data_IF_120904144791
#
_entry.id   IF_120904144791
#
_cell.length_a   1.000
_cell.length_b   1.000
_cell.length_c   1.000
_cell.angle_alpha   90.00
_cell.angle_beta   90.00
_cell.angle_gamma   90.00
#
_symmetry.space_group_name_H-M   'P 1'
#
loop_
_entity.id
_entity.type
_entity.pdbx_description
1 polymer ?
#
# COMPACT_ATOMS: atom_id res chain seq x y z
N UNK A 1 -35.30 -8.22 -4.96
CA UNK A 1 -34.36 -9.13 -4.11
C UNK A 1 -32.58 -8.85 -5.10
N UNK A 2 -32.14 -7.85 -4.76
CA UNK A 2 -31.12 -7.29 -4.80
C UNK A 2 -30.06 -8.01 -4.89
N UNK A 3 -29.35 -9.25 -5.75
CA UNK A 3 -28.38 -9.74 -5.97
C UNK A 3 -27.20 -8.62 -5.60
N UNK A 4 -26.75 -8.63 -4.39
CA UNK A 4 -25.45 -7.66 -4.03
C UNK A 4 -24.27 -8.74 -4.56
N UNK A 5 -23.39 -8.01 -6.12
CA UNK A 5 -22.71 -8.71 -6.86
C UNK A 5 -21.48 -9.04 -5.43
N UNK A 6 -21.39 -9.68 -4.38
CA UNK A 6 -20.58 -9.68 -3.71
C UNK A 6 -18.60 -9.73 -4.38
N UNK A 7 -18.09 -8.82 -4.13
CA UNK A 7 -17.13 -7.90 -4.79
C UNK A 7 -15.89 -8.97 -4.62
N UNK A 8 -15.12 -9.33 -5.23
CA UNK A 8 -14.39 -10.43 -5.51
C UNK A 8 -13.13 -10.58 -4.70
N UNK A 9 -12.73 -11.30 -3.73
CA UNK A 9 -11.87 -11.37 -3.02
C UNK A 9 -10.66 -11.68 -3.75
N UNK A 10 -9.67 -10.10 -3.58
CA UNK A 10 -8.49 -9.86 -4.45
C UNK A 10 -7.11 -10.46 -3.75
N UNK A 11 -7.40 -10.21 -2.63
CA UNK A 11 -6.26 -10.74 -1.55
C UNK A 11 -6.69 -11.30 -0.36
N UNK A 12 -6.38 -12.67 0.15
CA UNK A 12 -7.14 -13.12 1.45
C UNK A 12 -5.82 -13.68 2.56
N UNK A 13 -5.60 -13.15 3.23
CA UNK A 13 -4.40 -13.14 4.37
C UNK A 13 -5.53 -14.21 5.52
N UNK A 14 -5.18 -15.35 5.99
CA UNK A 14 -5.78 -16.00 6.46
C UNK A 14 -4.38 -16.77 8.04
N UNK A 15 -4.43 -16.43 9.01
CA UNK A 15 -4.10 -16.95 10.49
C UNK A 15 -2.58 -16.78 10.06
N UNK A 16 -2.29 -16.01 9.57
CA UNK A 16 -0.81 -15.21 9.38
C UNK A 16 0.22 -15.58 10.93
N UNK A 17 0.92 -16.07 10.83
CA UNK A 17 2.03 -15.80 12.18
C UNK A 17 3.76 -15.21 11.60
N UNK A 18 4.43 -14.26 11.86
CA UNK A 18 5.32 -13.86 11.23
C UNK A 18 6.50 -13.91 12.51
N UNK A 19 7.63 -14.41 12.46
CA UNK A 19 8.61 -13.78 13.87
C UNK A 19 10.08 -13.00 13.14
N UNK A 20 10.32 -12.50 13.81
CA UNK A 20 11.99 -11.83 14.03
C UNK A 20 12.79 -13.12 14.83
N UNK A 21 13.26 -13.61 14.45
CA UNK A 21 14.17 -14.39 15.71
C UNK A 21 13.08 -15.27 16.46
N UNK A 22 12.89 -15.13 17.63
CA UNK A 22 12.32 -15.75 18.89
C UNK A 22 11.33 -14.01 19.05
N UNK A 23 10.81 -12.98 18.54
CA UNK A 23 10.16 -12.26 18.69
C UNK A 23 8.53 -12.47 17.70
N UNK A 24 7.66 -12.93 17.97
CA UNK A 24 6.40 -12.58 17.22
C UNK A 24 6.55 -11.38 17.21
N UNK A 25 6.07 -11.79 16.22
CA UNK A 25 5.52 -10.01 15.51
C UNK A 25 4.16 -9.92 14.86
N UNK A 26 3.70 -10.60 14.21
CA UNK A 26 2.33 -11.11 13.50
C UNK A 26 1.96 -12.41 14.16
N UNK A 27 0.54 -12.16 14.77
CA UNK A 27 0.20 -13.45 15.86
C UNK A 27 -1.36 -13.67 16.03
N UNK A 28 -1.40 -14.48 14.58
CA UNK A 28 -2.16 -14.97 14.13
C UNK A 28 -3.46 -13.98 13.15
N UNK A 29 -3.28 -13.20 12.15
CA UNK A 29 -4.20 -11.97 11.79
C UNK A 29 -4.64 -12.69 10.42
N UNK A 30 -6.34 -12.11 10.25
CA UNK A 30 -6.48 -12.69 9.30
C UNK A 30 -7.84 -11.59 8.84
N UNK A 31 -7.46 -11.20 7.35
CA UNK A 31 -8.06 -9.75 6.91
C UNK A 31 -8.28 -9.99 5.17
N UNK A 32 -8.93 -9.75 4.59
CA UNK A 32 -9.12 -9.33 3.43
C UNK A 32 -8.90 -8.16 2.44
N UNK A 33 -8.87 -8.04 0.87
CA UNK A 33 -9.05 -6.69 0.26
C UNK A 33 -9.47 -7.18 -0.63
N UNK A 34 -10.87 -6.74 -1.40
CA UNK A 34 -11.69 -7.14 -2.64
C UNK A 34 -11.03 -6.32 -4.03
N UNK A 35 -11.75 -6.64 -5.01
CA UNK A 35 -11.31 -5.53 -6.10
C UNK A 35 -11.85 -4.34 -6.34
N UNK A 36 -11.16 -3.30 -6.19
CA UNK A 36 -11.46 -2.00 -6.30
C UNK A 36 -11.84 -1.37 -4.97
N UNK A 37 -11.91 -1.86 -4.09
CA UNK A 37 -11.78 -1.27 -2.41
C UNK A 37 -10.06 -0.84 -2.24
N UNK A 38 -10.22 0.60 -1.26
CA UNK A 38 -9.09 0.48 -0.57
C UNK A 38 -9.37 -0.38 0.77
N UNK A 39 -8.53 -0.50 1.89
CA UNK A 39 -8.39 -1.37 2.65
C UNK A 39 -7.26 -0.72 3.47
N UNK A 40 -7.63 -0.12 4.84
CA UNK A 40 -6.53 0.43 5.45
C UNK A 40 -6.54 -0.73 6.87
N UNK A 41 -5.09 -1.03 7.18
CA UNK A 41 -4.67 -1.17 8.15
C UNK A 41 -3.88 -0.34 9.24
N UNK A 42 -4.76 0.45 10.06
CA UNK A 42 -3.75 1.27 10.83
C UNK A 42 -3.26 0.98 12.47
N UNK A 43 -2.84 1.53 12.99
CA UNK A 43 -2.21 1.52 14.28
C UNK A 43 -0.85 1.46 15.17
N UNK A 44 -0.53 1.41 16.04
CA UNK A 44 0.38 2.42 16.73
C UNK A 44 1.42 1.94 15.97
N UNK A 45 2.66 2.52 16.56
CA UNK A 45 4.10 2.18 15.55
C UNK A 45 4.37 0.65 16.27
N UNK A 46 5.57 -0.26 15.53
CA UNK A 46 5.80 -1.01 16.73
C UNK A 46 4.24 -2.86 16.40
N UNK A 47 3.19 -1.59 16.10
CA UNK A 47 1.81 -2.78 15.87
C UNK A 47 2.03 -4.09 15.21
N UNK A 48 2.87 -3.63 13.80
CA UNK A 48 2.77 -5.15 12.68
C UNK A 48 2.74 -4.76 11.49
N UNK A 49 2.05 -3.30 10.73
CA UNK A 49 1.64 -2.94 9.84
C UNK A 49 2.57 -2.94 8.61
N UNK A 50 3.84 -2.56 8.35
CA UNK A 50 4.76 -3.25 8.01
C UNK A 50 5.34 -4.44 7.90
N UNK A 51 5.57 -4.78 9.36
CA UNK A 51 5.97 -6.30 8.52
C UNK A 51 4.50 -7.30 7.76
N UNK A 52 3.56 -6.70 8.16
CA UNK A 52 1.93 -7.30 7.14
C UNK A 52 2.26 -7.20 5.74
N UNK A 53 3.22 -5.99 5.46
CA UNK A 53 2.86 -5.59 4.31
C UNK A 53 4.01 -5.99 3.51
N UNK A 54 5.73 -6.15 3.99
CA UNK A 54 6.89 -7.29 3.77
C UNK A 54 6.11 -8.38 3.95
N UNK A 55 5.55 -9.36 4.46
CA UNK A 55 4.56 -10.58 4.40
C UNK A 55 4.25 -10.63 2.80
N UNK A 56 3.29 -9.74 3.30
CA UNK A 56 2.23 -9.94 2.00
C UNK A 56 3.00 -10.28 0.05
N UNK A 57 3.81 -8.94 0.49
CA UNK A 57 4.96 -8.57 -0.80
C UNK A 57 5.64 -9.87 -1.11
N UNK A 58 5.57 -11.15 -0.01
CA UNK A 58 6.82 -11.79 -0.05
C UNK A 58 8.22 -11.99 0.35
N UNK A 59 8.47 -10.64 0.90
CA UNK A 59 9.98 -9.95 1.26
C UNK A 59 9.95 -10.73 2.70
N UNK A 60 9.31 -10.80 3.74
CA UNK A 60 9.44 -12.15 4.45
C UNK A 60 7.98 -13.27 4.36
N UNK A 61 9.12 -14.55 5.41
CA UNK A 61 8.03 -15.92 4.65
C UNK A 61 7.13 -15.67 5.95
N UNK A 62 5.89 -16.04 6.37
CA UNK A 62 5.24 -16.28 7.86
C UNK A 62 5.87 -17.89 7.83
N UNK A 63 5.32 -17.98 9.47
CA UNK A 63 6.19 -19.00 10.01
C UNK A 63 4.88 -20.06 9.86
N UNK A 64 3.68 -19.66 9.69
CA UNK A 64 2.03 -20.75 9.30
C UNK A 64 1.33 -19.70 8.81
N UNK A 65 -0.54 -20.30 8.31
CA UNK A 65 -0.89 -19.42 7.72
C UNK A 65 -0.95 -19.11 6.29
N UNK A 66 -1.94 -18.67 5.91
CA UNK A 66 -1.82 -18.72 4.01
C UNK A 66 -2.23 -17.49 3.45
N UNK A 67 -1.91 -16.80 2.56
CA UNK A 67 -1.82 -15.81 1.72
C UNK A 67 -2.22 -16.08 0.28
N UNK A 68 -3.02 -15.69 -0.22
CA UNK A 68 -3.96 -16.33 -1.47
C UNK A 68 -3.95 -14.89 -2.28
N UNK A 69 -3.72 -14.38 -3.22
CA UNK A 69 -3.64 -13.51 -4.39
C UNK A 69 -4.77 -14.15 -5.64
N UNK A 70 -5.69 -13.40 -5.97
CA UNK A 70 -6.70 -14.06 -6.99
C UNK A 70 -6.94 -15.70 -6.85
N UNK A 71 -7.13 -15.94 -5.49
CA UNK A 71 -7.69 -17.51 -5.20
C UNK A 71 -6.09 -18.23 -5.19
N UNK A 72 -4.72 -18.18 -5.44
CA UNK A 72 -3.82 -18.94 -5.82
C UNK A 72 -3.28 -18.33 -4.45
N UNK A 73 -2.57 -19.70 -3.79
CA UNK A 73 -1.38 -19.46 -2.82
C UNK A 73 -0.21 -18.73 -3.03
N UNK A 74 0.39 -17.64 -2.76
CA UNK A 74 1.66 -16.75 -2.67
C UNK A 74 2.77 -17.07 -1.74
N UNK A 75 2.23 -17.74 -0.76
CA UNK A 75 3.15 -18.15 0.43
C UNK A 75 5.11 -18.56 -0.18
N UNK A 76 6.04 -18.45 0.11
CA UNK A 76 7.23 -18.63 -0.36
C UNK A 76 7.49 -18.29 -1.38
N UNK A 77 6.54 -17.60 -2.35
CA UNK A 77 6.55 -17.26 -3.55
C UNK A 77 7.59 -15.76 -3.25
N UNK A 78 8.99 -15.29 -3.89
CA UNK A 78 9.45 -14.55 -3.98
C UNK A 78 8.91 -13.41 -4.39
N UNK A 79 9.51 -11.78 -3.95
CA UNK A 79 8.72 -10.59 -4.13
C UNK A 79 9.09 -10.14 -5.49
N UNK A 80 9.98 -10.59 -6.25
CA UNK A 80 10.05 -10.46 -7.90
C UNK A 80 8.89 -10.96 -8.48
N UNK A 81 8.44 -12.26 -8.12
CA UNK A 81 7.78 -13.26 -8.88
C UNK A 81 6.13 -12.37 -8.34
N UNK A 82 6.27 -11.81 -7.01
CA UNK A 82 4.83 -11.09 -6.73
C UNK A 82 4.39 -9.95 -7.62
N UNK A 83 5.59 -9.11 -7.82
CA UNK A 83 5.39 -8.28 -8.40
C UNK A 83 5.27 -8.64 -10.19
N UNK A 84 5.25 -9.58 -10.62
CA UNK A 84 4.73 -10.36 -11.71
C UNK A 84 3.25 -10.64 -11.73
N UNK A 85 3.22 -11.18 -10.80
CA UNK A 85 1.32 -11.31 -9.87
C UNK A 85 0.56 -10.33 -10.44
N UNK A 86 0.92 -8.73 -10.23
CA UNK A 86 0.43 -8.02 -10.36
C UNK A 86 0.05 -7.19 -8.83
N UNK A 87 1.19 -7.25 -8.23
CA UNK A 87 1.12 -6.67 -6.55
C UNK A 87 2.70 -5.52 -6.56
N UNK A 88 2.07 -4.45 -6.49
CA UNK A 88 3.27 -3.90 -6.10
C UNK A 88 3.78 -2.76 -4.46
N UNK A 89 4.58 -2.73 -4.06
CA UNK A 89 4.34 -1.92 -2.73
C UNK A 89 5.24 -0.83 -3.11
N UNK A 90 4.88 0.21 -2.54
CA UNK A 90 5.42 1.24 -1.78
C UNK A 90 5.50 1.11 -0.34
N UNK A 91 7.16 1.33 -0.53
CA UNK A 91 7.70 0.61 1.35
C UNK A 91 8.00 2.25 1.92
N UNK A 92 7.71 1.94 2.81
CA UNK A 92 7.64 3.28 3.79
C UNK A 92 9.23 4.04 3.60
N UNK A 93 9.44 5.17 3.74
CA UNK A 93 11.57 6.04 3.64
C UNK A 93 11.40 6.38 2.00
N UNK A 94 10.27 6.42 1.24
CA UNK A 94 9.99 6.33 -0.33
C UNK A 94 11.48 5.50 -0.99
N UNK A 95 12.47 4.73 -0.56
CA UNK A 95 12.94 4.17 -1.23
C UNK A 95 13.78 4.44 -3.13
N UNK A 96 13.86 6.03 -3.07
CA UNK A 96 14.10 6.09 -4.45
C UNK A 96 15.73 5.77 -4.55
N UNK A 97 15.92 5.71 -5.94
CA UNK A 97 17.29 5.26 -6.22
C UNK A 97 17.79 7.01 -6.84
N UNK A 98 18.72 7.03 -5.61
CA UNK A 98 18.93 8.83 -4.89
C UNK A 98 20.03 9.09 -5.83
N UNK A 99 20.68 8.25 -7.11
CA UNK A 99 21.75 8.71 -7.56
C UNK A 99 20.92 8.56 -9.60
N UNK A 100 19.79 8.41 -9.41
CA UNK A 100 19.02 7.83 -11.15
C UNK A 100 18.34 9.23 -10.36
N UNK A 101 18.03 9.60 -11.97
CA UNK A 101 16.87 10.92 -12.47
C UNK A 101 15.26 10.33 -12.39
N UNK A 102 14.64 11.43 -12.35
CA UNK A 102 13.27 10.66 -11.75
C UNK A 102 12.47 9.60 -13.06
N UNK A 103 12.85 9.96 -14.58
CA UNK A 103 12.53 8.90 -15.31
C UNK A 103 13.01 7.56 -15.39
N UNK A 104 14.59 7.61 -14.84
CA UNK A 104 14.93 6.29 -15.01
C UNK A 104 14.97 5.36 -13.45
N UNK A 105 14.39 6.22 -12.48
CA UNK A 105 13.37 5.50 -11.07
C UNK A 105 12.09 5.28 -11.80
N UNK A 106 11.60 5.49 -12.85
CA UNK A 106 9.86 5.55 -12.93
C UNK A 106 10.26 3.88 -14.00
N UNK A 107 11.24 4.12 -15.06
CA UNK A 107 11.41 2.83 -15.58
C UNK A 107 11.63 1.63 -14.85
N UNK A 108 12.77 1.76 -14.09
CA UNK A 108 13.01 0.70 -13.23
C UNK A 108 11.69 -0.11 -12.15
N UNK A 109 10.54 0.92 -12.09
CA UNK A 109 9.33 0.75 -11.74
C UNK A 109 8.63 -0.52 -12.92
N UNK A 110 9.17 -0.84 -14.03
CA UNK A 110 7.81 -0.71 -15.24
C UNK A 110 9.09 -2.25 -15.42
N UNK A 111 9.81 -2.81 -14.82
CA UNK A 111 10.96 -4.05 -15.26
C UNK A 111 10.10 -5.34 -15.58
N UNK A 112 9.12 -5.55 -14.90
CA UNK A 112 8.58 -6.73 -14.92
C UNK A 112 7.43 -6.38 -16.60
N UNK A 113 7.17 -5.31 -17.01
CA UNK A 113 6.40 -5.01 -18.14
C UNK A 113 6.97 -5.69 -19.45
N UNK A 114 6.39 -5.27 -20.40
CA UNK A 114 6.47 -5.53 -22.12
C UNK A 114 7.23 -3.71 -22.17
N UNK A 115 8.84 -4.36 -22.91
CA UNK A 115 9.44 -2.45 -23.21
C UNK A 115 8.26 -1.45 -24.10
N UNK A 116 7.53 -1.97 -25.03
CA UNK A 116 6.61 -1.64 -25.59
C UNK A 116 5.57 -0.56 -24.49
N UNK A 117 4.71 -1.53 -23.83
CA UNK A 117 4.33 -0.76 -22.53
C UNK A 117 4.82 0.17 -21.38
N UNK A 118 6.37 0.40 -21.81
CA UNK A 118 6.94 1.37 -20.70
C UNK A 118 6.53 3.10 -21.35
N UNK A 119 6.66 3.23 -22.38
CA UNK A 119 6.26 4.24 -22.77
C UNK A 119 5.13 5.12 -22.32
N UNK A 120 3.95 3.95 -22.33
CA UNK A 120 2.66 4.53 -21.58
C UNK A 120 2.28 4.81 -20.72
N UNK A 121 3.16 3.54 -19.91
CA UNK A 121 3.14 3.77 -18.51
C UNK A 121 3.72 5.22 -17.86
N UNK A 122 4.69 5.79 -18.36
CA UNK A 122 5.44 6.58 -17.53
C UNK A 122 4.28 7.77 -18.08
N UNK A 123 3.42 8.08 -19.49
CA UNK A 123 2.86 8.96 -19.58
C UNK A 123 1.69 8.92 -18.83
N UNK A 124 1.17 7.71 -18.58
CA UNK A 124 0.47 8.09 -17.33
C UNK A 124 0.55 8.30 -16.26
N UNK A 125 1.91 8.16 -15.60
CA UNK A 125 2.23 8.09 -14.27
C UNK A 125 2.75 10.07 -14.06
N UNK A 126 2.83 10.45 -15.08
CA UNK A 126 3.28 12.14 -15.93
C UNK A 126 1.98 12.77 -15.66
N UNK A 127 1.00 11.72 -15.88
CA UNK A 127 -0.46 12.79 -16.08
C UNK A 127 -0.86 13.11 -14.54
N UNK A 128 -0.53 12.26 -13.79
CA UNK A 128 -1.24 11.88 -12.49
C UNK A 128 -0.11 12.56 -11.48
N UNK A 129 0.95 12.68 -11.94
CA UNK A 129 2.02 13.86 -11.39
C UNK A 129 3.19 14.51 -12.35
N UNK A 130 2.04 15.73 -12.25
CA UNK A 130 2.42 16.40 -13.26
C UNK A 130 4.10 16.73 -12.90
N UNK A 131 4.33 17.36 -11.28
CA UNK A 131 5.65 17.77 -11.56
C UNK A 131 7.15 16.40 -11.35
N UNK A 132 6.34 15.36 -11.39
CA UNK A 132 7.44 14.73 -11.94
C UNK A 132 8.14 14.81 -13.81
N UNK A 133 6.86 14.91 -13.97
CA UNK A 133 7.73 15.53 -15.51
C UNK A 133 8.05 16.57 -16.12
N UNK A 134 7.88 17.85 -15.28
CA UNK A 134 8.59 18.83 -14.98
C UNK A 134 10.46 18.93 -14.53
N UNK A 135 10.38 17.70 -13.63
CA UNK A 135 11.75 17.58 -13.34
C UNK A 135 12.28 15.45 -13.58
N UNK A 136 11.63 15.37 -14.96
CA UNK A 136 11.92 14.03 -15.36
C UNK A 136 13.55 13.74 -15.74
N UNK A 137 14.53 14.45 -15.60
CA UNK A 137 15.93 14.25 -15.77
C UNK A 137 16.29 15.04 -14.87
N UNK A 138 15.87 15.42 -13.49
CA UNK A 138 16.75 16.08 -12.44
C UNK A 138 17.03 14.70 -11.48
N UNK A 139 18.38 14.60 -10.84
CA UNK A 139 18.44 13.46 -9.78
C UNK A 139 17.24 13.13 -8.64
N UNK A 140 17.16 12.26 -8.72
CA UNK A 140 16.19 12.10 -7.57
C UNK A 140 16.55 12.37 -5.93
N UNK A 141 17.79 12.08 -5.95
CA UNK A 141 18.16 12.79 -4.81
C UNK A 141 18.09 14.21 -4.29
N UNK A 142 18.13 15.09 -5.45
CA UNK A 142 17.92 16.44 -4.91
C UNK A 142 16.01 17.03 -4.85
N UNK A 143 15.37 15.83 -5.44
CA UNK A 143 13.99 16.54 -4.80
C UNK A 143 13.52 16.76 -3.19
N UNK A 144 12.30 17.02 -3.41
CA UNK A 144 11.62 17.54 -2.16
C UNK A 144 11.58 16.21 -1.46
N UNK A 145 11.45 16.50 -0.33
CA UNK A 145 10.81 14.64 0.30
C UNK A 145 9.28 14.36 -0.11
N UNK A 146 8.03 15.44 -0.83
CA UNK A 146 7.06 14.86 -1.18
C UNK A 146 7.22 14.42 -2.54
N UNK A 147 7.93 15.15 -3.61
CA UNK A 147 8.33 14.72 -4.67
C UNK A 147 8.95 13.22 -5.21
N UNK A 148 9.65 13.11 -3.67
CA UNK A 148 10.41 11.53 -3.94
C UNK A 148 9.18 10.56 -3.06
N UNK A 149 8.32 11.10 -2.31
CA UNK A 149 6.81 10.43 -2.11
C UNK A 149 6.52 10.24 -3.31
N UNK A 150 5.95 10.79 -4.32
CA UNK A 150 4.85 10.89 -5.27
C UNK A 150 6.23 10.11 -6.32
N UNK A 151 7.72 10.64 -6.39
CA UNK A 151 8.19 9.44 -7.13
C UNK A 151 8.54 7.47 -7.02
N UNK A 152 8.26 7.25 -5.86
CA UNK A 152 7.97 6.51 -5.04
C UNK A 152 6.78 5.82 -5.62
N UNK A 153 5.43 6.54 -5.47
CA UNK A 153 4.06 6.32 -5.94
C UNK A 153 4.47 5.74 -7.01
N UNK A 154 4.78 6.40 -8.17
CA UNK A 154 4.81 6.50 -9.13
C UNK A 154 5.53 5.59 -9.78
N UNK A 155 6.82 4.94 -9.25
CA UNK A 155 8.03 3.87 -9.69
C UNK A 155 6.92 2.67 -9.02
N UNK A 156 5.47 2.53 -8.11
CA UNK A 156 5.06 1.31 -8.43
C UNK A 156 4.28 1.03 -9.12
N UNK A 157 3.47 2.76 -9.74
CA UNK A 157 2.24 2.25 -10.52
C UNK A 157 2.43 1.67 -12.29
N UNK A 158 4.12 1.68 -12.41
CA UNK A 158 4.73 2.05 -13.24
C UNK A 158 4.34 -0.14 -13.67
N UNK A 159 4.45 -0.75 -12.80
CA UNK A 159 4.23 -2.03 -12.96
C UNK A 159 2.68 -2.52 -13.12
N UNK A 160 1.76 -0.95 -13.12
CA UNK A 160 0.46 -1.36 -13.62
C UNK A 160 -0.23 -1.93 -12.64
N UNK A 161 -0.21 -2.32 -11.21
CA UNK A 161 -0.77 -3.31 -10.13
C UNK A 161 -2.15 -3.31 -10.34
N UNK A 162 -2.42 -4.81 -10.09
CA UNK A 162 -3.90 -4.71 -9.53
C UNK A 162 -3.75 -4.61 -7.92
N UNK A 163 -2.97 -4.88 -7.06
CA UNK A 163 -2.65 -4.32 -6.54
C UNK A 163 -1.56 -3.50 -5.68
N UNK A 164 -2.09 -2.04 -5.45
CA UNK A 164 -1.01 -0.96 -4.49
C UNK A 164 -1.27 -0.99 -3.12
N UNK A 165 0.11 -1.78 -2.79
CA UNK A 165 -0.03 -1.48 -1.53
C UNK A 165 1.18 -0.26 -0.76
N UNK A 166 1.02 0.13 0.10
CA UNK A 166 1.08 1.60 0.54
C UNK A 166 1.70 1.74 2.13
N UNK A 167 3.26 1.93 2.13
CA UNK A 167 3.20 1.78 3.91
C UNK A 167 3.59 2.70 4.38
N UNK A 168 2.44 4.03 5.22
CA UNK A 168 3.06 5.64 5.99
C UNK A 168 3.38 6.09 4.55
N UNK A 169 2.59 6.17 3.55
CA UNK A 169 2.98 7.10 2.31
C UNK A 169 2.96 8.56 2.70
N UNK A 170 1.82 8.98 4.03
CA UNK A 170 2.41 10.24 3.97
C UNK A 170 3.59 10.82 5.23
N UNK A 171 3.93 9.67 6.05
CA UNK A 171 5.16 9.99 6.92
C UNK A 171 6.19 11.04 6.54
N UNK A 172 6.24 11.70 7.30
CA UNK A 172 7.39 13.27 7.74
C UNK A 172 7.17 14.43 6.33
N UNK A 173 5.98 14.45 6.04
CA UNK A 173 5.40 15.33 5.19
C UNK A 173 5.27 16.53 5.74
N UNK A 174 4.85 17.39 5.17
CA UNK A 174 4.26 18.53 5.41
C UNK A 174 2.64 18.58 5.18
N UNK A 175 1.60 19.17 5.79
CA UNK A 175 -0.12 18.75 5.95
C UNK A 175 -0.37 18.92 4.72
N UNK A 176 0.06 20.30 4.23
CA UNK A 176 -0.31 20.51 2.10
C UNK A 176 0.12 19.16 1.47
N UNK A 177 0.93 18.51 1.82
CA UNK A 177 2.10 17.28 0.70
C UNK A 177 1.15 16.31 1.11
N UNK A 178 0.59 15.97 2.65
CA UNK A 178 -0.39 15.08 2.91
C UNK A 178 -1.56 14.96 2.37
N UNK A 179 -2.56 15.85 2.28
CA UNK A 179 -3.25 16.43 1.83
C UNK A 179 -3.47 15.36 0.27
N UNK A 180 -2.31 16.22 -0.78
CA UNK A 180 -2.20 15.90 -2.09
C UNK A 180 -2.04 14.05 -2.31
N UNK A 181 -1.22 13.81 -1.59
CA UNK A 181 -0.66 12.06 -1.08
C UNK A 181 -2.30 11.17 -1.55
N UNK A 182 -3.34 11.89 0.09
CA UNK A 182 -4.63 11.14 -0.35
C UNK A 182 -5.64 11.49 -1.52
N UNK A 183 -5.61 13.17 -2.06
CA UNK A 183 -6.07 12.92 -2.86
C UNK A 183 -6.27 12.34 -4.31
N UNK A 184 -4.43 12.18 -4.38
CA UNK A 184 -3.61 10.89 -5.42
C UNK A 184 -4.52 9.78 -5.21
N UNK A 185 -4.80 9.21 -3.86
CA UNK A 185 -5.04 7.80 -3.43
C UNK A 185 -6.83 7.83 -3.92
N UNK A 186 -6.86 8.57 -3.79
CA UNK A 186 -8.93 9.08 -3.94
C UNK A 186 -8.47 8.50 -5.50
N UNK A 187 -7.78 9.55 -6.41
CA UNK A 187 -7.95 9.42 -7.88
C UNK A 187 -7.55 7.92 -8.47
N UNK A 188 -6.93 7.53 -8.07
CA UNK A 188 -6.37 6.07 -8.11
C UNK A 188 -7.29 4.95 -7.89
N UNK A 189 -8.27 5.26 -6.67
CA UNK A 189 -9.28 4.05 -6.44
C UNK A 189 -10.42 4.29 -7.44
N UNK A 190 -10.58 6.11 -8.08
CA UNK A 190 -11.62 6.37 -8.56
C UNK A 190 -11.19 5.26 -10.05
N UNK A 191 -9.91 5.48 -10.84
CA UNK A 191 -9.60 5.11 -11.77
C UNK A 191 -9.40 3.17 -11.75
N UNK A 192 -10.16 2.98 -10.53
CA UNK A 192 -10.32 1.30 -9.95
C UNK A 192 -9.19 0.35 -9.51
N UNK A 193 -7.92 1.22 -9.44
CA UNK A 193 -6.76 0.76 -8.24
C UNK A 193 -7.51 0.05 -7.18
N UNK A 194 -7.11 -0.93 -6.94
CA UNK A 194 -7.36 -2.20 -5.41
C UNK A 194 -6.11 -1.01 -4.25
N UNK A 195 -6.80 -0.94 -3.29
CA UNK A 195 -5.62 -0.40 -2.36
C UNK A 195 -5.13 -1.21 -1.12
N UNK A 196 -4.23 -1.28 -0.63
CA UNK A 196 -4.25 -1.39 0.85
C UNK A 196 -3.12 -0.81 1.26
N UNK A 197 -3.46 0.18 1.79
CA UNK A 197 -3.10 1.08 2.80
C UNK A 197 -2.57 0.78 4.24
N UNK A 198 -1.30 1.11 4.52
CA UNK A 198 -0.85 1.58 6.07
C UNK A 198 -0.52 2.66 6.25
N UNK A 199 -1.02 3.11 7.46
CA UNK A 199 -1.23 4.27 8.25
C UNK A 199 -1.09 4.55 10.16
N UNK A 200 0.01 5.70 9.86
CA UNK A 200 -0.22 6.05 11.32
C UNK A 200 -1.17 6.43 11.24
N UNK A 201 -1.40 7.73 10.76
CA UNK A 201 -2.42 8.44 11.14
C UNK A 201 -4.22 8.06 10.37
N UNK A 202 -4.52 7.45 11.74
CA UNK A 202 -6.11 6.81 11.47
C UNK A 202 -7.36 7.62 10.96
N UNK A 203 -7.04 9.40 11.11
CA UNK A 203 -8.38 9.91 10.82
C UNK A 203 -7.75 10.23 9.40
N UNK A 204 -6.74 10.01 8.59
CA UNK A 204 -6.82 10.33 7.21
C UNK A 204 -7.12 9.10 6.50
N UNK A 205 -6.45 7.90 6.65
CA UNK A 205 -6.78 6.58 6.11
C UNK A 205 -8.28 5.86 6.27
N UNK A 206 -8.89 6.75 7.27
CA UNK A 206 -10.10 6.10 7.66
C UNK A 206 -10.96 7.01 6.67
N UNK A 207 -10.67 7.95 6.11
CA UNK A 207 -11.58 9.09 5.55
C UNK A 207 -11.58 9.01 4.00
N UNK A 208 -10.60 7.48 3.97
CA UNK A 208 -10.44 7.33 2.26
C UNK A 208 -10.75 5.87 2.20
N UNK A 209 -10.56 5.21 3.27
CA UNK A 209 -10.70 3.66 2.87
C UNK A 209 -12.29 3.40 3.26
N UNK A 210 -12.38 2.01 2.36
CA UNK A 210 -13.84 1.74 2.09
C UNK A 210 -14.11 0.48 3.53
N UNK A 211 -12.69 -0.28 3.73
CA UNK A 211 -13.03 -1.06 5.32
C UNK A 211 -11.57 -0.40 5.57
N UNK A 212 -11.42 -0.92 7.22
CA UNK A 212 -10.39 -0.51 8.48
C UNK A 212 -10.10 -1.93 8.75
N UNK A 213 -8.67 -2.25 9.21
CA UNK A 213 -8.35 -3.55 10.08
C UNK A 213 -7.71 -2.46 11.36
N UNK A 214 -7.72 -2.38 12.43
CA UNK A 214 -6.98 -1.66 13.58
C UNK A 214 -6.15 -3.01 14.24
N UNK A 215 -4.99 -2.79 13.90
CA UNK A 215 -3.63 -3.65 14.58
C UNK A 215 -3.26 -3.10 16.12
N UNK A 216 -3.16 -4.11 16.77
CA UNK A 216 -2.68 -3.66 18.05
C UNK A 216 -1.46 -5.06 18.55
N UNK A 217 -0.36 -4.98 19.11
CA UNK A 217 1.01 -5.99 19.20
C UNK A 217 0.57 -7.00 18.68
N UNK A 218 0.90 -6.69 17.44
CA UNK A 218 0.94 -8.16 16.33
C UNK A 218 -0.42 -8.92 15.82
N UNK A 219 -1.85 -8.29 16.73
CA UNK A 219 -3.38 -9.26 16.64
C UNK A 219 -4.08 -8.00 16.02
N UNK A 220 -5.37 -8.08 14.91
CA UNK A 220 -6.21 -7.09 14.57
C UNK A 220 -6.98 -7.36 15.93
N UNK A 221 -7.56 -6.16 16.41
CA UNK A 221 -8.33 -5.82 17.51
C UNK A 221 -10.25 -5.27 17.17
N UNK A 222 -9.93 -4.00 15.79
CA UNK A 222 -10.76 -4.31 15.72
C UNK A 222 -11.44 -4.43 13.94
N UNK A 223 -12.18 -4.02 13.10
CA UNK A 223 -13.07 -4.48 11.71
C UNK A 223 -13.78 -4.04 11.56
N UNK A 224 -13.90 -3.47 10.23
CA UNK A 224 -15.40 -3.41 9.74
C UNK A 224 -15.39 -2.18 8.46
N UNK A 225 -16.21 -2.02 8.40
CA UNK A 225 -16.47 -0.60 7.60
C UNK A 225 -15.74 0.50 7.81
N UNK A 226 -15.15 1.48 7.15
CA UNK A 226 -14.21 2.06 7.63
C UNK A 226 -15.25 3.48 8.48
N UNK A 227 -16.04 3.72 7.86
CA UNK A 227 -17.29 4.65 8.74
C UNK A 227 -17.46 4.03 10.11
N UNK A 228 -18.20 2.85 10.37
CA UNK A 228 -18.23 2.17 11.61
C UNK A 228 -16.78 2.29 12.88
N UNK A 229 -16.03 1.68 11.56
CA UNK A 229 -14.36 2.10 12.42
C UNK A 229 -14.26 3.55 13.21
N UNK A 230 -14.70 4.61 12.10
CA UNK A 230 -14.54 5.74 12.68
C UNK A 230 -15.09 6.10 13.92
N UNK A 231 -16.26 5.68 13.90
CA UNK A 231 -17.17 6.00 14.88
C UNK A 231 -17.31 5.10 16.14
N UNK A 232 -15.91 4.25 16.04
CA UNK A 232 -15.86 3.24 17.58
C UNK A 232 -15.18 4.16 18.61
N UNK A 233 -15.72 4.26 19.59
CA UNK A 233 -15.22 4.97 20.64
C UNK A 233 -13.86 4.64 21.24
N UNK A 234 -13.33 3.23 21.12
CA UNK A 234 -12.03 2.68 21.37
C UNK A 234 -10.92 3.33 20.32
N UNK A 235 -11.49 3.59 19.17
CA UNK A 235 -10.62 4.03 18.12
C UNK A 235 -10.11 5.69 18.10
N UNK A 236 -11.63 6.40 18.58
CA UNK A 236 -11.45 7.27 18.57
C UNK A 236 -10.51 7.84 20.12
N UNK A 237 -10.60 6.93 21.08
CA UNK A 237 -9.46 7.38 22.33
C UNK A 237 -8.02 6.88 21.80
N UNK A 238 -8.00 6.07 21.02
CA UNK A 238 -6.80 5.80 21.13
C UNK A 238 -5.79 6.37 19.84
N UNK A 239 -6.61 6.98 18.77
CA UNK A 239 -5.77 7.36 17.65
C UNK A 239 -6.52 8.82 17.15
N UNK A 240 -7.44 9.35 17.64
CA UNK A 240 -8.16 10.82 17.31
C UNK A 240 -8.08 12.04 18.23
N UNK A 241 -7.72 11.11 19.42
CA UNK A 241 -7.50 12.46 20.27
C UNK A 241 -8.67 13.13 20.89
N UNK A 242 -9.50 12.04 21.42
CA UNK A 242 -10.36 12.39 22.43
C UNK A 242 -10.27 13.15 23.74
#
# INVERSE_FOLDING_TARGET
MSDTIQAKSLLKVDDIHVYYGSIHAIKGISFEVREGEIVTLIGANGAGKSTTLNTVSGLLRPRSGMITFEGKSIVGIGASKVVGLGMALCPEGRRVFQQMTVRENLEMGGYSRPNDEIPASLEDVFTRFPRLKEREKQVAGTLSGGEQQMLAMGRALMSKPKLLMLDEPSMGLAPILVEQIFDIIKELHRAGTTILLVEQNAQMALSVADRAYVLGTGKITISGDAADVLADDRVQAAYLGG
#
